data_IF_389209905484
#
_entry.id   IF_389209905484
#
_cell.length_a   1.000
_cell.length_b   1.000
_cell.length_c   1.000
_cell.angle_alpha   90.00
_cell.angle_beta   90.00
_cell.angle_gamma   90.00
#
_symmetry.space_group_name_H-M   'P 1'
#
loop_
_entity.id
_entity.type
_entity.pdbx_description
1 polymer ?
#
# COMPACT_ATOMS: atom_id res chain seq x y z
N UNK A 1 26.21 -0.95 -5.20
CA UNK A 1 25.87 -1.68 -6.53
C UNK A 1 26.51 -1.44 -8.06
N UNK A 2 27.41 -1.64 -8.29
CA UNK A 2 27.72 -1.70 -9.75
C UNK A 2 26.89 -1.85 -10.94
N UNK A 3 26.89 -1.47 -12.19
CA UNK A 3 26.61 -2.10 -12.90
C UNK A 3 27.40 -1.86 -14.64
N UNK A 4 27.22 -2.93 -15.07
CA UNK A 4 28.41 -2.95 -16.49
C UNK A 4 27.28 -3.29 -17.39
N UNK A 5 27.96 -2.54 -18.77
CA UNK A 5 27.61 -2.46 -20.18
C UNK A 5 27.78 -3.56 -20.79
N UNK A 6 27.25 -3.62 -21.94
CA UNK A 6 27.30 -4.84 -22.94
C UNK A 6 28.68 -5.25 -23.07
N UNK A 7 29.67 -4.34 -23.23
CA UNK A 7 30.94 -4.45 -23.53
C UNK A 7 32.01 -4.80 -22.13
N UNK A 8 31.16 -4.75 -20.97
CA UNK A 8 31.86 -5.27 -19.35
C UNK A 8 32.50 -4.01 -19.23
N UNK A 9 32.05 -2.75 -19.75
CA UNK A 9 32.74 -1.48 -18.58
C UNK A 9 31.85 -0.98 -18.03
N UNK A 10 32.33 -0.22 -16.61
CA UNK A 10 31.15 -0.32 -15.53
C UNK A 10 30.69 1.18 -16.05
N UNK A 11 29.32 1.54 -16.28
CA UNK A 11 28.26 2.61 -16.36
C UNK A 11 28.01 3.46 -15.36
N UNK A 12 28.28 5.01 -15.39
CA UNK A 12 28.02 5.93 -14.68
C UNK A 12 26.72 7.06 -14.78
N UNK A 13 26.27 7.62 -13.95
CA UNK A 13 25.12 8.38 -14.02
C UNK A 13 23.55 7.67 -14.28
N UNK A 14 22.95 8.15 -14.60
CA UNK A 14 21.61 8.04 -14.64
C UNK A 14 21.56 6.97 -15.59
N UNK A 15 20.54 5.51 -15.29
CA UNK A 15 20.72 3.92 -16.05
C UNK A 15 19.44 3.43 -15.48
N UNK A 16 18.46 3.18 -16.14
CA UNK A 16 17.04 2.24 -16.40
C UNK A 16 17.51 0.65 -16.48
N UNK A 17 17.62 -0.06 -15.16
CA UNK A 17 17.68 -1.71 -15.42
C UNK A 17 16.36 -2.21 -14.84
N UNK A 18 16.08 -3.09 -15.51
CA UNK A 18 15.05 -3.81 -15.61
C UNK A 18 13.82 -3.13 -14.99
N UNK A 19 13.55 -2.03 -15.51
CA UNK A 19 12.19 -0.69 -15.46
C UNK A 19 12.48 -0.08 -14.39
N UNK A 20 13.46 0.02 -13.56
CA UNK A 20 13.65 0.87 -12.48
C UNK A 20 15.19 1.43 -12.55
N UNK A 21 14.55 3.30 -12.22
CA UNK A 21 15.40 3.79 -12.30
C UNK A 21 17.16 3.93 -11.47
N UNK A 22 18.36 4.48 -12.01
CA UNK A 22 19.21 4.24 -10.77
C UNK A 22 20.63 5.22 -10.88
N UNK A 23 21.06 5.78 -10.29
CA UNK A 23 21.78 6.66 -10.37
C UNK A 23 23.39 6.19 -9.99
N UNK A 24 24.20 5.71 -10.60
CA UNK A 24 25.96 5.59 -10.18
C UNK A 24 26.64 6.53 -10.40
N UNK A 25 27.00 7.03 -8.88
CA UNK A 25 28.13 7.56 -8.86
C UNK A 25 29.50 8.32 -9.64
N UNK A 26 29.08 9.12 -10.58
CA UNK A 26 30.42 9.12 -11.24
C UNK A 26 31.87 9.02 -10.50
N UNK A 27 31.60 9.60 -9.14
CA UNK A 27 32.95 9.89 -8.39
C UNK A 27 33.11 8.95 -7.48
N UNK A 28 32.33 8.01 -7.59
CA UNK A 28 32.24 6.69 -6.29
C UNK A 28 33.53 5.97 -7.20
N UNK A 29 33.92 5.04 -6.09
CA UNK A 29 34.88 4.00 -7.14
C UNK A 29 34.16 2.75 -7.22
N UNK A 30 33.96 2.69 -8.87
CA UNK A 30 33.10 1.94 -9.49
C UNK A 30 31.92 2.34 -9.65
N UNK A 31 31.76 3.41 -9.53
CA UNK A 31 30.93 3.75 -9.94
C UNK A 31 29.52 3.40 -9.23
N UNK A 32 29.58 3.57 -8.29
CA UNK A 32 28.02 2.60 -6.60
C UNK A 32 26.84 3.66 -7.14
N UNK A 33 25.96 2.64 -7.34
CA UNK A 33 24.60 2.95 -7.25
C UNK A 33 24.46 3.69 -6.28
N UNK A 34 23.73 4.74 -5.77
CA UNK A 34 23.24 5.88 -4.62
C UNK A 34 21.87 4.66 -4.14
N UNK A 35 21.95 5.60 -2.56
CA UNK A 35 20.71 5.32 -1.82
C UNK A 35 20.32 6.30 -1.00
N UNK A 36 19.46 5.80 -0.10
CA UNK A 36 18.86 7.39 0.34
C UNK A 36 18.48 8.98 -0.72
N UNK A 37 18.76 9.51 0.45
CA UNK A 37 18.88 11.06 -0.52
C UNK A 37 19.91 11.67 -1.02
N UNK A 38 19.80 12.13 -2.12
CA UNK A 38 21.28 12.61 -3.06
C UNK A 38 20.57 13.90 -3.79
N UNK A 39 21.70 14.71 -3.52
CA UNK A 39 21.48 16.12 -5.03
C UNK A 39 22.23 15.78 -6.03
N UNK A 40 21.15 15.78 -7.04
CA UNK A 40 22.00 15.26 -8.57
C UNK A 40 21.74 16.39 -9.35
N UNK A 41 22.21 17.08 -10.49
CA UNK A 41 21.97 18.43 -10.89
C UNK A 41 21.08 19.64 -10.14
N UNK A 42 21.52 19.93 -8.95
CA UNK A 42 20.74 20.71 -8.25
C UNK A 42 18.97 20.38 -7.82
N UNK A 43 19.15 19.11 -8.00
CA UNK A 43 17.50 18.69 -7.66
C UNK A 43 17.43 17.51 -6.70
N UNK A 44 17.00 17.41 -5.72
CA UNK A 44 16.96 16.45 -4.33
C UNK A 44 16.08 15.42 -5.18
N UNK A 45 16.88 13.78 -5.36
CA UNK A 45 16.28 12.52 -5.49
C UNK A 45 16.58 11.49 -4.51
N UNK A 46 15.54 10.63 -4.13
CA UNK A 46 15.68 9.56 -3.23
C UNK A 46 15.73 7.95 -3.54
N UNK A 47 16.98 7.29 -3.40
CA UNK A 47 16.82 6.05 -3.55
C UNK A 47 16.41 5.26 -2.38
N UNK A 48 15.72 3.81 -3.01
CA UNK A 48 15.78 2.83 -1.65
C UNK A 48 16.79 1.91 -1.27
N UNK A 49 16.42 0.72 -0.37
CA UNK A 49 17.60 0.11 0.16
C UNK A 49 18.26 -0.82 -1.22
N UNK A 50 16.99 -0.81 -1.90
CA UNK A 50 17.96 -1.79 -3.13
C UNK A 50 18.40 -0.91 -4.78
N UNK A 51 18.93 0.67 -3.91
CA UNK A 51 19.08 1.96 -4.82
C UNK A 51 18.23 2.27 -5.99
N UNK A 52 17.07 1.35 -5.81
CA UNK A 52 16.12 2.10 -7.17
C UNK A 52 15.57 3.57 -6.86
N UNK A 53 15.76 4.48 -7.68
CA UNK A 53 14.88 5.93 -7.51
C UNK A 53 13.22 5.89 -7.10
N UNK A 54 12.85 6.28 -6.26
CA UNK A 54 11.47 6.24 -5.24
C UNK A 54 10.98 7.38 -6.10
N UNK A 55 9.70 7.42 -6.56
CA UNK A 55 8.62 8.55 -6.70
C UNK A 55 7.57 8.01 -5.69
N UNK A 56 6.85 9.24 -5.39
CA UNK A 56 5.59 8.98 -4.50
C UNK A 56 6.19 9.55 -2.89
N UNK A 57 5.06 8.98 -1.81
CA UNK A 57 5.09 9.66 -0.82
C UNK A 57 6.62 8.52 0.42
N UNK A 58 7.63 9.57 1.03
CA UNK A 58 8.31 8.94 1.50
C UNK A 58 8.06 9.61 3.43
N UNK A 59 7.70 8.89 3.92
CA UNK A 59 8.26 9.36 5.32
C UNK A 59 9.84 8.98 5.88
N UNK A 60 9.82 9.54 6.84
CA UNK A 60 11.19 9.96 6.98
C UNK A 60 11.24 9.56 8.41
N UNK A 61 11.88 8.89 9.69
CA UNK A 61 11.52 8.06 10.88
C UNK A 61 12.77 8.78 11.64
N UNK A 62 12.89 10.06 11.23
CA UNK A 62 13.55 11.07 11.92
C UNK A 62 12.57 11.86 12.89
N UNK A 63 11.60 12.37 12.23
CA UNK A 63 10.41 13.19 12.70
C UNK A 63 9.23 13.07 12.29
N UNK A 64 9.09 12.09 11.61
CA UNK A 64 7.69 11.53 10.90
C UNK A 64 6.81 11.86 9.91
N UNK A 65 7.40 12.99 9.76
CA UNK A 65 7.32 13.80 8.31
C UNK A 65 7.15 13.17 7.13
N UNK A 66 6.75 13.76 5.81
CA UNK A 66 6.66 13.25 4.60
C UNK A 66 7.09 13.98 3.66
N UNK A 67 7.73 13.54 2.70
CA UNK A 67 8.15 14.56 1.23
C UNK A 67 7.11 13.56 0.42
N UNK A 68 7.40 14.33 -0.93
CA UNK A 68 6.85 13.42 -2.32
C UNK A 68 7.96 13.68 -3.64
N UNK A 69 8.01 12.56 -3.96
CA UNK A 69 9.22 12.70 -5.08
C UNK A 69 8.02 12.71 -6.24
N UNK A 70 8.24 13.26 -6.90
CA UNK A 70 7.50 13.76 -8.29
C UNK A 70 7.52 12.45 -9.24
N UNK A 71 6.92 12.13 -10.64
CA UNK A 71 7.23 11.21 -11.16
C UNK A 71 8.74 11.37 -12.02
N UNK A 72 9.34 12.37 -12.45
CA UNK A 72 10.44 12.59 -12.40
C UNK A 72 11.74 12.37 -11.90
N UNK A 73 11.01 11.70 -10.38
CA UNK A 73 12.17 11.48 -9.15
C UNK A 73 12.28 12.35 -8.67
N UNK A 74 12.26 13.86 -8.37
CA UNK A 74 12.47 15.43 -7.97
C UNK A 74 11.66 15.49 -6.85
N UNK A 75 12.39 15.71 -5.78
CA UNK A 75 11.73 16.29 -4.63
C UNK A 75 10.70 17.40 -4.57
N UNK A 76 9.67 17.40 -4.31
CA UNK A 76 8.12 18.65 -4.37
C UNK A 76 8.60 19.96 -3.45
N UNK A 77 8.68 20.92 -3.37
CA UNK A 77 8.98 21.78 -2.51
C UNK A 77 7.96 22.75 -2.85
N UNK A 78 7.43 24.12 -1.83
CA UNK A 78 6.74 24.94 -2.36
C UNK A 78 5.42 24.57 -2.19
N UNK A 79 3.79 25.06 -2.59
CA UNK A 79 2.87 24.29 -3.20
C UNK A 79 2.72 23.30 -4.56
N UNK A 80 2.32 22.45 -3.97
CA UNK A 80 2.31 21.33 -5.28
C UNK A 80 0.98 20.68 -5.12
N UNK A 81 0.34 20.50 -6.32
CA UNK A 81 -1.06 19.94 -5.83
C UNK A 81 -0.42 17.98 -6.43
N UNK A 82 -0.67 17.16 -5.85
CA UNK A 82 -0.91 15.79 -5.88
C UNK A 82 -2.56 15.43 -5.87
N UNK A 83 -2.52 14.46 -7.34
CA UNK A 83 -3.67 13.84 -7.33
C UNK A 83 -4.66 14.61 -7.17
N UNK A 84 -4.95 16.13 -7.36
CA UNK A 84 -6.04 17.05 -7.42
C UNK A 84 -6.15 17.62 -5.69
N UNK A 85 -5.04 17.29 -5.01
CA UNK A 85 -5.38 17.73 -3.37
C UNK A 85 -3.89 19.03 -3.52
N UNK A 86 -4.09 19.91 -2.78
CA UNK A 86 -2.90 20.50 -2.81
C UNK A 86 -2.16 20.33 -1.27
N UNK A 87 -1.07 20.08 -2.01
CA UNK A 87 0.33 20.43 -0.62
C UNK A 87 1.08 21.41 -0.58
N UNK A 88 2.06 22.10 0.81
CA UNK A 88 2.63 22.92 0.71
C UNK A 88 3.53 22.10 1.53
N UNK A 89 4.68 21.80 0.80
CA UNK A 89 6.11 21.56 1.55
C UNK A 89 7.32 22.72 1.70
N UNK A 90 7.82 22.41 2.96
CA UNK A 90 8.98 23.40 3.02
C UNK A 90 10.19 23.17 1.84
N UNK A 91 10.91 24.26 2.30
CA UNK A 91 12.28 24.26 1.25
C UNK A 91 13.11 23.08 1.53
N UNK A 92 12.89 22.32 2.76
CA UNK A 92 13.49 21.08 2.77
C UNK A 92 12.86 19.67 2.93
N UNK A 93 11.21 19.83 1.64
CA UNK A 93 10.53 19.01 1.32
C UNK A 93 9.61 18.05 1.76
N UNK A 94 9.82 18.51 3.39
CA UNK A 94 8.91 18.22 4.39
C UNK A 94 7.46 18.84 4.40
N UNK A 95 6.43 18.59 3.94
CA UNK A 95 5.00 18.61 4.46
C UNK A 95 4.65 19.70 5.53
N UNK A 96 4.47 20.91 5.70
CA UNK A 96 4.69 21.64 6.40
C UNK A 96 2.57 22.33 6.55
N UNK A 97 1.95 21.78 6.19
CA UNK A 97 0.17 22.06 5.93
C UNK A 97 -0.40 20.63 6.67
N UNK A 98 -0.81 20.74 7.79
CA UNK A 98 -1.98 19.57 8.50
C UNK A 98 -2.54 19.30 8.12
N UNK A 99 -3.27 19.61 7.20
CA UNK A 99 -4.47 18.65 6.05
C UNK A 99 -4.31 17.33 6.26
N UNK A 100 -2.59 16.52 6.43
CA UNK A 100 -2.36 15.49 6.91
C UNK A 100 -2.85 14.52 8.18
N UNK A 101 -3.31 15.52 9.03
CA UNK A 101 -3.36 14.50 10.02
C UNK A 101 -5.07 14.34 10.54
N UNK A 102 -5.76 14.50 9.91
CA UNK A 102 -7.82 14.54 10.84
C UNK A 102 -8.19 12.84 10.21
N UNK A 103 -8.09 12.74 8.71
CA UNK A 103 -8.69 11.85 8.15
C UNK A 103 -7.58 10.33 7.65
N UNK A 104 -7.16 9.33 7.97
CA UNK A 104 -6.82 8.43 7.91
C UNK A 104 -7.09 6.79 7.76
N UNK A 105 -6.47 6.26 7.26
CA UNK A 105 -7.12 4.69 7.63
C UNK A 105 -5.99 4.05 8.02
N UNK A 106 -6.37 3.65 9.44
CA UNK A 106 -5.49 3.28 10.53
C UNK A 106 -4.20 4.37 10.58
N UNK A 107 -2.93 4.28 10.80
CA UNK A 107 -2.39 4.72 11.13
C UNK A 107 -1.84 6.00 9.81
N UNK A 108 -2.40 5.48 8.59
CA UNK A 108 -1.76 6.03 7.18
C UNK A 108 -2.65 7.16 6.98
N UNK A 109 -2.38 8.69 6.67
CA UNK A 109 -3.28 9.87 6.14
C UNK A 109 -3.95 8.98 4.65
N UNK A 110 -5.14 9.25 4.95
CA UNK A 110 -5.98 8.57 3.62
C UNK A 110 -5.55 8.90 2.48
N UNK A 111 -5.48 9.92 1.81
CA UNK A 111 -4.69 10.89 1.07
C UNK A 111 -3.73 10.10 0.27
N UNK A 112 -2.56 9.70 0.98
CA UNK A 112 -1.52 8.59 0.26
C UNK A 112 -1.48 7.38 0.51
N UNK A 113 -2.46 6.93 0.57
CA UNK A 113 -3.28 5.34 0.05
C UNK A 113 -3.95 5.75 -1.04
N UNK A 114 -5.30 6.75 -0.66
CA UNK A 114 -5.45 6.85 -2.34
C UNK A 114 -4.68 7.05 -3.04
N UNK A 115 -3.98 8.14 -2.97
CA UNK A 115 -2.66 8.68 -4.21
C UNK A 115 -2.30 7.26 -4.90
N UNK A 116 -1.61 6.53 -4.19
CA UNK A 116 -0.67 5.22 -4.15
C UNK A 116 -1.66 4.07 -4.67
N UNK A 117 -2.63 4.09 -4.70
CA UNK A 117 -4.07 2.85 -4.92
C UNK A 117 -4.24 3.65 -6.96
N UNK A 118 -4.46 5.20 -6.58
CA UNK A 118 -5.29 5.50 -8.35
C UNK A 118 -3.88 5.88 -8.79
N UNK A 119 -2.42 5.85 -8.53
CA UNK A 119 -1.34 6.05 -9.41
C UNK A 119 -1.16 4.48 -9.95
N UNK A 120 -1.77 3.13 -9.28
CA UNK A 120 -1.59 2.25 -9.79
C UNK A 120 -2.64 1.14 -10.30
N UNK A 121 -3.95 1.84 -10.79
CA UNK A 121 -5.10 1.48 -10.95
C UNK A 121 -5.00 1.04 -12.42
N UNK A 122 -4.50 1.63 -13.10
CA UNK A 122 -4.63 1.55 -14.91
C UNK A 122 -3.45 1.18 -14.95
N UNK A 123 -2.15 0.74 -14.36
CA UNK A 123 -0.73 0.03 -15.22
C UNK A 123 -0.48 -1.47 -15.07
N UNK A 124 -1.63 -1.95 -15.04
CA UNK A 124 -1.73 -3.54 -14.77
C UNK A 124 -0.60 -3.43 -13.45
N UNK A 125 -0.61 -2.71 -12.09
CA UNK A 125 0.31 -3.28 -10.94
C UNK A 125 -0.52 -4.10 -10.46
N UNK A 126 -1.51 -3.99 -9.53
CA UNK A 126 -2.16 -4.70 -9.48
C UNK A 126 -3.03 -5.33 -9.70
N UNK A 127 -3.82 -5.08 -10.65
CA UNK A 127 -5.09 -5.66 -11.62
C UNK A 127 -4.61 -6.88 -12.46
N UNK A 128 -5.46 -8.27 -11.80
CA UNK A 128 -5.35 -9.23 -12.49
C UNK A 128 -3.65 -9.92 -12.35
N UNK A 129 -3.23 -9.16 -11.10
CA UNK A 129 -2.68 -10.49 -10.46
C UNK A 129 -2.89 -11.67 -9.85
N UNK A 130 -2.17 -12.50 -9.77
CA UNK A 130 -2.54 -13.82 -9.62
C UNK A 130 -3.13 -14.15 -8.13
N UNK A 131 -3.93 -14.60 -8.09
CA UNK A 131 -4.34 -15.32 -5.99
C UNK A 131 -3.39 -16.49 -5.84
N UNK A 132 -2.61 -16.27 -4.73
CA UNK A 132 -1.84 -17.38 -3.79
C UNK A 132 -2.36 -17.89 -2.67
N UNK A 133 -2.58 -18.90 -2.77
CA UNK A 133 -2.60 -19.68 -1.34
C UNK A 133 -1.84 -20.23 -0.16
N UNK A 134 -0.43 -19.75 -1.02
CA UNK A 134 0.83 -20.54 0.04
C UNK A 134 0.75 -19.29 1.41
N UNK A 135 -0.29 -18.62 1.95
CA UNK A 135 -0.50 -18.31 3.25
C UNK A 135 0.71 -18.06 3.82
N UNK A 136 1.89 -17.32 3.20
CA UNK A 136 3.03 -17.34 3.94
C UNK A 136 3.03 -15.46 3.08
N UNK A 137 4.14 -14.53 4.05
CA UNK A 137 4.66 -13.54 3.79
C UNK A 137 5.13 -13.69 2.04
N UNK A 138 6.40 -14.41 2.07
CA UNK A 138 7.10 -14.79 0.91
C UNK A 138 6.16 -15.19 -0.60
N UNK A 139 5.06 -15.48 -0.55
CA UNK A 139 3.86 -15.63 -1.46
C UNK A 139 2.71 -14.83 -1.47
N UNK A 140 2.57 -13.95 -0.51
CA UNK A 140 1.18 -13.18 -0.72
C UNK A 140 1.24 -11.73 -0.57
N UNK A 141 2.73 -11.12 -0.85
CA UNK A 141 2.44 -9.60 -0.86
C UNK A 141 3.32 -9.16 -3.02
N UNK A 142 3.16 -10.08 -3.32
CA UNK A 142 3.80 -9.59 -4.09
C UNK A 142 2.98 -9.48 -6.04
N UNK A 143 2.54 -8.15 -6.51
CA UNK A 143 1.80 -7.60 -7.45
C UNK A 143 2.42 -7.70 -8.82
N UNK A 144 2.10 -7.57 -9.87
CA UNK A 144 2.56 -7.87 -10.74
C UNK A 144 3.45 -6.67 -11.15
N UNK A 145 3.68 -5.87 -10.76
CA UNK A 145 4.10 -4.38 -10.90
C UNK A 145 5.43 -4.32 -10.32
N UNK A 146 5.07 -4.85 -8.75
CA UNK A 146 6.47 -5.65 -8.14
C UNK A 146 6.86 -7.18 -7.93
N UNK A 147 7.27 -7.84 -8.95
CA UNK A 147 7.56 -9.01 -8.77
C UNK A 147 8.72 -8.74 -7.47
N UNK A 148 8.50 -10.50 -6.92
CA UNK A 148 9.52 -11.00 -6.24
C UNK A 148 10.84 -11.22 -6.78
N UNK A 149 12.03 -11.14 -6.75
CA UNK A 149 13.36 -11.19 -7.05
C UNK A 149 13.58 -12.37 -8.36
N UNK A 150 12.96 -13.40 -7.93
CA UNK A 150 12.72 -14.26 -9.19
C UNK A 150 11.65 -14.58 -9.83
N UNK A 151 10.97 -13.33 -9.85
CA UNK A 151 9.93 -13.25 -11.25
C UNK A 151 8.57 -13.65 -10.47
N UNK A 152 8.51 -14.18 -9.23
CA UNK A 152 7.22 -14.61 -8.82
C UNK A 152 6.28 -13.43 -8.81
N UNK A 153 5.15 -13.39 -8.66
CA UNK A 153 3.72 -12.83 -8.50
C UNK A 153 2.76 -13.49 -7.58
N UNK A 154 2.42 -12.92 -6.83
CA UNK A 154 1.11 -14.13 -6.32
C UNK A 154 0.91 -12.76 -5.06
N UNK A 155 -0.52 -12.65 -4.80
CA UNK A 155 -1.32 -12.24 -3.65
C UNK A 155 -2.44 -13.09 -3.22
N UNK A 156 -2.79 -13.07 -2.03
CA UNK A 156 -3.76 -13.44 -1.13
C UNK A 156 -5.13 -11.84 -1.12
N UNK A 157 -6.08 -11.91 -0.43
CA UNK A 157 -6.64 -11.06 0.23
C UNK A 157 -6.30 -9.97 0.54
N UNK A 158 -5.59 -10.12 1.74
CA UNK A 158 -4.84 -9.65 3.00
C UNK A 158 -3.92 -9.11 2.63
N UNK A 159 -2.88 -9.47 1.86
CA UNK A 159 -1.88 -9.91 0.93
C UNK A 159 -0.90 -8.08 -0.15
N UNK A 160 -2.58 -7.82 -0.70
CA UNK A 160 -2.53 -6.97 -1.41
C UNK A 160 -3.13 -5.57 -0.51
N UNK A 161 -3.80 -5.77 0.62
CA UNK A 161 -4.03 -4.68 1.44
C UNK A 161 -2.92 -4.27 2.59
N UNK A 162 -2.07 -5.14 2.36
CA UNK A 162 -0.75 -5.03 3.27
C UNK A 162 0.31 -4.84 2.08
N UNK A 163 0.96 -4.99 0.97
CA UNK A 163 1.32 -4.04 0.13
C UNK A 163 0.99 -2.52 -0.04
N UNK A 164 -0.21 -2.37 -0.56
CA UNK A 164 -0.57 -1.00 -0.49
C UNK A 164 -0.77 -0.34 0.39
N UNK A 165 -0.90 -0.71 1.89
CA UNK A 165 -0.84 0.04 3.37
C UNK A 165 1.03 -0.02 3.11
N UNK A 166 1.30 -0.60 3.11
CA UNK A 166 3.16 -0.57 3.47
C UNK A 166 3.95 0.55 2.24
N UNK A 167 3.19 0.43 0.85
CA UNK A 167 3.58 1.36 0.14
C UNK A 167 2.96 2.50 0.10
N UNK A 168 1.89 2.68 0.55
CA UNK A 168 1.46 4.12 1.22
C UNK A 168 2.35 4.52 2.63
N UNK A 169 3.51 3.67 3.32
CA UNK A 169 4.26 4.13 4.65
C UNK A 169 3.82 3.96 5.39
N UNK A 170 2.37 2.80 5.50
CA UNK A 170 1.97 2.26 6.69
C UNK A 170 3.12 1.01 7.52
N UNK A 171 2.93 0.95 9.09
CA UNK A 171 3.29 -0.08 9.90
C UNK A 171 2.55 -1.03 9.96
N UNK A 172 3.43 -2.24 9.26
CA UNK A 172 3.03 -3.33 9.52
C UNK A 172 3.05 -4.01 10.51
N UNK A 173 4.00 -3.91 11.21
CA UNK A 173 4.56 -4.56 12.22
C UNK A 173 3.74 -4.80 13.58
N UNK A 174 3.03 -3.61 13.73
CA UNK A 174 1.89 -3.69 15.16
C UNK A 174 0.60 -4.45 14.78
N UNK A 175 0.60 -4.27 13.35
CA UNK A 175 -0.94 -5.45 12.32
C UNK A 175 -0.34 -6.90 12.92
N UNK A 176 0.86 -7.41 12.80
CA UNK A 176 1.64 -8.69 12.65
C UNK A 176 1.23 -9.18 13.50
N UNK A 177 1.36 -8.30 14.83
CA UNK A 177 1.78 -8.80 16.45
C UNK A 177 -0.04 -8.65 17.11
N UNK A 178 -0.51 -8.52 16.44
CA UNK A 178 -1.77 -8.11 17.24
C UNK A 178 -2.78 -9.36 16.96
N UNK A 179 -3.10 -10.55 17.85
CA UNK A 179 -3.69 -11.45 17.64
C UNK A 179 -5.44 -11.41 18.80
N UNK A 180 -5.44 -10.38 19.64
CA UNK A 180 -6.54 -9.82 20.69
C UNK A 180 -7.83 -10.44 20.17
N UNK A 181 -8.86 -10.29 18.76
CA UNK A 181 -9.74 -10.56 18.55
C UNK A 181 -9.44 -11.75 17.18
N UNK A 182 -8.73 -12.23 17.26
CA UNK A 182 -8.67 -13.32 16.44
C UNK A 182 -9.45 -14.79 16.50
N UNK A 183 -10.36 -15.20 15.77
CA UNK A 183 -10.87 -16.86 16.70
C UNK A 183 -9.96 -18.06 16.72
N UNK A 184 -8.56 -17.58 16.39
CA UNK A 184 -7.90 -18.57 16.21
C UNK A 184 -6.45 -17.78 17.30
N UNK A 185 -5.84 -19.01 18.57
CA UNK A 185 -4.74 -18.51 18.75
C UNK A 185 -3.55 -19.16 17.67
N UNK A 186 -2.87 -17.85 17.51
CA UNK A 186 -1.86 -17.52 16.14
C UNK A 186 -2.40 -17.50 14.90
N UNK A 187 -3.84 -17.66 14.77
CA UNK A 187 -4.56 -17.10 13.23
C UNK A 187 -4.27 -18.49 12.52
N UNK A 188 -4.91 -18.53 10.89
CA UNK A 188 -5.20 -19.78 10.28
C UNK A 188 -3.25 -18.83 8.85
N UNK A 189 -2.90 -19.39 8.85
CA UNK A 189 -1.21 -18.99 8.18
C UNK A 189 -0.33 -18.45 8.59
N UNK A 190 0.01 -18.47 10.19
CA UNK A 190 1.18 -17.86 10.65
C UNK A 190 1.08 -16.84 10.93
N UNK A 191 -0.21 -16.12 11.41
CA UNK A 191 -0.71 -14.86 11.53
C UNK A 191 -0.43 -13.70 11.78
N UNK A 192 0.69 -13.50 10.36
CA UNK A 192 1.22 -11.96 9.83
C UNK A 192 0.27 -11.28 9.74
N UNK A 193 0.60 -9.71 9.15
CA UNK A 193 -0.32 -8.84 8.32
C UNK A 193 -0.41 -9.40 7.40
N UNK A 194 -0.80 -10.77 6.76
CA UNK A 194 -1.33 -11.42 5.65
C UNK A 194 -2.78 -12.06 6.17
N UNK A 195 -2.78 -12.27 7.63
CA UNK A 195 -4.60 -12.49 7.69
C UNK A 195 -5.28 -11.46 8.20
N UNK A 196 -6.56 -11.27 7.72
CA UNK A 196 -7.49 -10.01 7.75
C UNK A 196 -7.86 -10.08 9.17
N UNK A 197 -7.84 -10.87 9.93
CA UNK A 197 -8.04 -10.63 11.42
C UNK A 197 -7.37 -10.14 12.18
N UNK A 198 -6.41 -9.90 11.97
CA UNK A 198 -5.09 -9.14 12.54
C UNK A 198 -5.29 -7.72 12.00
N UNK A 199 -6.12 -7.32 11.20
CA UNK A 199 -6.25 -5.74 10.50
C UNK A 199 -7.73 -5.47 11.62
N UNK A 200 -8.10 -6.37 11.74
CA UNK A 200 -9.54 -6.09 12.33
C UNK A 200 -9.35 -5.72 14.05
N UNK A 201 -8.38 -7.04 14.21
CA UNK A 201 -7.70 -6.76 16.22
C UNK A 201 -7.11 -5.40 16.21
N UNK A 202 -5.98 -5.08 15.31
CA UNK A 202 -4.98 -4.11 15.58
C UNK A 202 -5.94 -2.80 14.92
N UNK A 203 -6.84 -2.56 14.04
CA UNK A 203 -8.20 -1.70 14.50
C UNK A 203 -8.57 -1.12 15.53
N UNK A 204 -9.31 -2.13 16.28
CA UNK A 204 -10.08 -2.05 17.61
C UNK A 204 -9.31 -1.70 18.68
N UNK A 205 -7.99 -2.13 18.99
CA UNK A 205 -7.00 -1.94 19.78
C UNK A 205 -6.10 -0.15 19.56
N UNK A 206 -5.71 -0.51 18.24
CA UNK A 206 -4.95 1.46 17.87
C UNK A 206 -6.31 2.01 18.32
N UNK A 207 -7.80 1.93 18.56
CA UNK A 207 -8.61 2.66 18.99
C UNK A 207 -9.21 3.71 17.62
N UNK A 208 -8.96 2.72 16.65
CA UNK A 208 -9.24 3.16 14.92
C UNK A 208 -10.90 3.35 14.78
N UNK A 209 -11.57 4.48 14.15
CA UNK A 209 -13.11 4.72 13.88
C UNK A 209 -13.44 3.25 12.92
N UNK A 210 -14.65 2.70 13.48
CA UNK A 210 -14.93 1.41 13.18
C UNK A 210 -16.84 1.77 12.67
N UNK A 211 -17.27 0.61 12.14
CA UNK A 211 -17.94 0.64 11.68
C UNK A 211 -18.78 -0.67 11.26
N UNK A 212 -19.53 -1.47 12.17
CA UNK A 212 -20.31 -2.43 12.12
C UNK A 212 -21.37 -2.56 11.25
N UNK A 213 -21.85 -3.40 10.00
CA UNK A 213 -23.08 -3.60 9.34
C UNK A 213 -23.16 -5.01 9.44
N UNK A 214 -24.52 -5.45 9.18
CA UNK A 214 -25.52 -6.63 8.74
C UNK A 214 -24.85 -7.03 7.12
N UNK A 215 -24.70 -6.29 6.57
CA UNK A 215 -24.19 -6.34 4.98
C UNK A 215 -23.90 -5.88 4.37
N UNK A 216 -23.10 -5.91 2.71
CA UNK A 216 -22.69 -4.42 2.13
C UNK A 216 -24.23 -3.67 1.92
N UNK A 217 -25.28 -3.82 1.77
CA UNK A 217 -25.98 -3.01 0.99
C UNK A 217 -26.78 -1.68 2.45
N UNK A 218 -26.59 -2.37 3.59
CA UNK A 218 -26.44 -1.43 5.31
C UNK A 218 -25.18 -0.49 5.03
N UNK A 219 -23.94 -0.83 4.98
CA UNK A 219 -22.98 -0.25 4.92
C UNK A 219 -22.84 0.80 4.20
N UNK A 220 -23.38 0.41 2.51
CA UNK A 220 -23.75 1.71 1.36
C UNK A 220 -24.67 2.75 2.01
N UNK A 221 -25.88 2.43 2.63
CA UNK A 221 -27.09 2.95 3.17
C UNK A 221 -26.55 3.97 3.85
N UNK A 222 -26.09 3.53 4.80
CA UNK A 222 -25.30 4.34 5.93
C UNK A 222 -24.89 5.91 5.23
N UNK A 223 -24.27 5.60 3.91
CA UNK A 223 -23.58 6.72 4.04
C UNK A 223 -22.19 7.30 4.12
N UNK A 224 -21.40 6.51 5.26
CA UNK A 224 -20.37 6.13 5.85
C UNK A 224 -18.93 5.38 5.30
N UNK A 225 -18.76 5.08 4.09
CA UNK A 225 -18.08 4.60 2.85
C UNK A 225 -17.16 5.75 2.79
N UNK A 226 -16.00 5.96 2.62
CA UNK A 226 -14.95 7.24 1.74
C UNK A 226 -14.07 5.78 0.79
N UNK A 227 -13.94 6.33 -0.16
CA UNK A 227 -12.58 6.02 -0.92
C UNK A 227 -11.39 5.05 0.05
N UNK A 228 -10.50 4.16 -0.13
CA UNK A 228 -9.88 3.61 0.47
C UNK A 228 -9.98 3.16 1.74
N UNK A 229 -10.99 3.42 2.59
CA UNK A 229 -11.69 2.81 3.98
C UNK A 229 -11.66 0.91 3.56
N UNK A 230 -10.79 0.86 4.66
CA UNK A 230 -10.44 -1.31 4.61
C UNK A 230 -12.09 -1.90 4.78
N UNK A 231 -12.99 -2.23 3.86
CA UNK A 231 -13.47 -3.17 4.21
C UNK A 231 -13.10 -5.00 4.77
N UNK A 232 -13.52 -5.08 6.21
CA UNK A 232 -13.55 -6.50 6.42
C UNK A 232 -14.50 -7.14 6.52
N UNK A 233 -15.03 -8.53 5.57
CA UNK A 233 -15.78 -9.13 6.35
C UNK A 233 -15.65 -9.94 7.14
N UNK A 234 -15.92 -9.77 8.46
CA UNK A 234 -15.94 -10.19 10.08
C UNK A 234 -16.97 -11.90 9.67
N UNK A 235 -16.34 -12.75 9.61
CA UNK A 235 -16.95 -14.05 9.37
C UNK A 235 -17.27 -14.80 11.09
N UNK A 236 -17.24 -15.92 11.06
CA UNK A 236 -17.32 -16.72 12.36
C UNK A 236 -16.20 -17.38 12.99
N UNK A 237 -15.02 -17.44 11.81
CA UNK A 237 -14.04 -18.51 11.77
C UNK A 237 -14.49 -19.89 11.18
N UNK A 238 -15.66 -20.17 10.64
CA UNK A 238 -15.61 -21.57 9.90
C UNK A 238 -15.72 -20.81 8.43
N UNK A 239 -16.35 -19.94 8.21
CA UNK A 239 -16.38 -19.26 6.77
C UNK A 239 -14.96 -18.71 6.73
N UNK A 240 -14.03 -18.68 5.39
CA UNK A 240 -13.11 -17.68 5.23
C UNK A 240 -13.77 -15.78 4.77
N UNK A 241 -12.74 -15.10 5.52
CA UNK A 241 -12.98 -13.94 5.44
C UNK A 241 -12.47 -13.21 4.80
N UNK A 242 -12.83 -11.83 4.27
CA UNK A 242 -12.45 -11.00 2.74
C UNK A 242 -12.25 -9.96 3.35
N UNK A 243 -10.98 -9.35 2.69
CA UNK A 243 -10.60 -7.92 2.87
C UNK A 243 -9.63 -7.23 1.44
N UNK A 244 -10.18 -5.67 1.76
CA UNK A 244 -10.05 -4.58 0.37
C UNK A 244 -10.32 -3.45 0.96
N UNK A 245 -9.90 -2.54 -0.07
CA UNK A 245 -10.68 -1.20 0.03
C UNK A 245 -11.96 -0.79 -0.89
N UNK A 246 -12.56 -0.21 0.47
CA UNK A 246 -13.71 0.67 -0.80
C UNK A 246 -13.71 1.87 -1.37
N UNK A 247 -13.39 1.29 -3.07
CA UNK A 247 -13.31 2.43 -3.73
C UNK A 247 -14.74 2.92 -4.67
N UNK A 248 -15.36 3.22 -4.05
CA UNK A 248 -16.42 3.92 -4.66
C UNK A 248 -15.93 5.48 -4.64
N UNK A 249 -16.31 6.48 -5.37
CA UNK A 249 -16.37 8.17 -5.64
C UNK A 249 -17.16 8.59 -4.33
N UNK A 250 -18.64 8.15 -4.63
CA UNK A 250 -19.32 8.25 -3.51
C UNK A 250 -19.79 7.41 -2.25
N UNK A 251 -20.05 7.25 -1.02
CA UNK A 251 -20.82 6.52 -0.14
C UNK A 251 -21.37 5.28 -0.20
N UNK A 252 -22.17 5.38 -1.67
CA UNK A 252 -23.23 4.72 -1.96
C UNK A 252 -23.04 3.82 -3.12
N UNK A 253 -21.76 3.71 -3.77
CA UNK A 253 -20.91 2.81 -5.09
C UNK A 253 -20.90 1.96 -4.40
N UNK A 254 -21.26 0.51 -4.98
CA UNK A 254 -20.98 -0.43 -4.94
C UNK A 254 -19.89 -0.89 -5.44
N UNK A 255 -18.30 -0.42 -4.97
CA UNK A 255 -17.17 -1.03 -5.37
C UNK A 255 -16.17 -1.13 -4.24
N UNK A 256 -15.69 -2.43 -4.45
CA UNK A 256 -14.57 -2.16 -3.74
C UNK A 256 -13.06 -3.14 -4.98
N UNK A 257 -12.04 -2.73 -4.38
CA UNK A 257 -10.54 -3.02 -4.35
C UNK A 257 -10.33 -4.04 -3.86
N UNK A 258 -10.32 -5.12 -4.70
CA UNK A 258 -10.09 -6.23 -3.52
C UNK A 258 -8.86 -7.47 -4.35
N UNK A 259 -8.32 -8.60 -3.90
CA UNK A 259 -7.38 -9.74 -4.52
C UNK A 259 -8.52 -11.10 -3.91
N UNK A 260 -9.14 -11.51 -4.98
CA UNK A 260 -9.98 -12.67 -4.75
C UNK A 260 -9.36 -13.64 -5.95
N UNK A 261 -9.73 -14.79 -5.88
CA UNK A 261 -9.12 -16.68 -6.69
C UNK A 261 -9.29 -15.97 -8.22
N UNK A 262 -10.19 -15.15 -8.88
CA UNK A 262 -10.08 -14.92 -10.28
C UNK A 262 -8.67 -13.83 -10.54
N UNK A 263 -8.11 -13.28 -9.58
CA UNK A 263 -7.43 -12.30 -9.31
C UNK A 263 -7.53 -11.17 -8.43
N UNK A 264 -6.48 -10.04 -8.72
CA UNK A 264 -7.04 -8.59 -8.46
C UNK A 264 -8.06 -7.80 -9.14
N UNK A 265 -8.91 -7.42 -8.56
CA UNK A 265 -9.75 -6.92 -9.55
C UNK A 265 -10.40 -5.18 -8.86
N UNK A 266 -11.21 -4.66 -9.32
CA UNK A 266 -12.36 -3.63 -9.10
C UNK A 266 -13.35 -4.41 -9.18
N UNK A 267 -14.03 -4.21 -8.44
CA UNK A 267 -16.05 -5.08 -8.56
C UNK A 267 -16.78 -4.65 -7.47
N UNK A 268 -18.01 -5.20 -7.18
CA UNK A 268 -18.60 -4.79 -6.50
C UNK A 268 -18.10 -5.23 -4.86
N UNK A 269 -18.56 -4.82 -3.99
CA UNK A 269 -18.19 -5.52 -2.55
C UNK A 269 -18.80 -6.96 -1.92
N UNK A 270 -17.85 -7.53 -2.09
CA UNK A 270 -18.53 -8.94 -1.69
C UNK A 270 -17.45 -10.05 -1.26
N UNK A 271 -17.56 -10.82 -0.12
CA UNK A 271 -17.09 -12.02 0.14
C UNK A 271 -16.97 -13.51 -0.92
N UNK A 272 -15.90 -13.91 -1.35
CA UNK A 272 -16.03 -14.71 -2.18
C UNK A 272 -16.66 -15.94 -1.27
N UNK A 273 -16.14 -16.39 -0.48
CA UNK A 273 -16.55 -17.14 0.48
C UNK A 273 -18.05 -17.79 0.91
N UNK A 274 -18.76 -15.73 1.04
CA UNK A 274 -19.73 -16.19 1.72
C UNK A 274 -20.44 -15.19 0.76
N UNK A 275 -20.97 -15.27 -0.01
CA UNK A 275 -21.43 -14.36 -1.35
C UNK A 275 -22.83 -13.95 -0.97
N UNK A 276 -23.20 -14.81 0.04
CA UNK A 276 -25.18 -14.59 0.45
C UNK A 276 -24.86 -13.90 1.74
N UNK A 277 -23.88 -13.62 2.36
CA UNK A 277 -23.78 -12.77 3.67
C UNK A 277 -24.80 -13.31 5.13
N UNK A 278 -24.26 -14.59 4.91
CA UNK A 278 -24.98 -15.31 6.17
C UNK A 278 -23.73 -15.30 7.53
N UNK A 279 -24.14 -15.44 8.42
CA UNK A 279 -23.07 -15.02 10.00
C UNK A 279 -21.89 -14.46 9.24
N UNK A 280 -22.09 -13.47 8.49
CA UNK A 280 -21.33 -11.99 8.18
C UNK A 280 -21.56 -11.18 8.43
N UNK A 281 -20.47 -10.25 9.05
CA UNK A 281 -20.65 -8.59 9.19
C UNK A 281 -19.68 -8.31 7.91
N UNK A 282 -19.88 -6.94 7.95
CA UNK A 282 -19.14 -6.10 6.96
C UNK A 282 -18.77 -4.50 8.25
N UNK A 283 -17.13 -4.50 8.30
CA UNK A 283 -16.81 -3.76 8.90
C UNK A 283 -15.83 -3.06 7.87
N UNK A 284 -16.51 -1.69 8.06
CA UNK A 284 -15.93 -0.23 7.50
C UNK A 284 -14.38 0.14 8.44
N UNK A 285 -13.47 -0.13 8.10
CA UNK A 285 -11.88 0.24 9.36
C UNK A 285 -11.83 1.70 8.62
N UNK A 286 -11.96 2.51 9.27
CA UNK A 286 -11.15 3.93 9.09
C UNK A 286 -10.08 4.44 10.34
N UNK A 287 -9.36 5.70 9.93
CA UNK A 287 -9.08 6.26 11.25
C UNK A 287 -9.73 7.00 12.13
#
# INVERSE_FOLDING_TARGET
KSYFGPDGAAVSGWQTVGGSRYYFDPDAWFFRALKWGHDIDGKRYYFDEQSRMVTGWVRWNSDGKWSYFKSDGTMATGRTTINGVQYDFGSDGRITNAAYSADKVLDVPRNTLVDWLEDHEYYGYYLGTKYSSGFSVSTCMYPKGAPRSDGFTGMNCTGFVAHAYRSAGGDLGPIAKNNNHSPWSGGPGGGSYINAWRWYGYAIDSGARIYTFNNVASMLKSGKAKKGDIIFFKTNGFIDCHIGFFWGDTPNQNKMWHQILQGNQISTCFNNANKQEYNQKVVLIKG
#
